data_IF_846021185988
#
_entry.id   IF_846021185988
#
_cell.length_a   1.000
_cell.length_b   1.000
_cell.length_c   1.000
_cell.angle_alpha   90.00
_cell.angle_beta   90.00
_cell.angle_gamma   90.00
#
_symmetry.space_group_name_H-M   'P 1'
#
loop_
_entity.id
_entity.type
_entity.pdbx_description
1 polymer ?
#
# COMPACT_ATOMS: atom_id res chain seq x y z
N UNK A 1 -9.73 -22.20 0.21
CA UNK A 1 -9.72 -20.90 0.57
C UNK A 1 -9.89 -20.47 -0.91
N UNK A 2 -10.90 -19.39 -0.32
CA UNK A 2 -11.82 -18.53 -1.66
C UNK A 2 -11.43 -17.29 -1.38
N UNK A 3 -10.82 -16.09 -2.33
CA UNK A 3 -10.88 -14.41 -2.10
C UNK A 3 -10.76 -14.03 -3.27
N UNK A 4 -11.00 -12.39 -3.26
CA UNK A 4 -10.82 -11.49 -4.50
C UNK A 4 -8.90 -11.43 -4.59
N UNK A 5 -9.22 -11.57 -5.92
CA UNK A 5 -7.04 -11.45 -6.74
C UNK A 5 -6.70 -10.26 -6.05
N UNK A 6 -6.08 -9.46 -5.34
CA UNK A 6 -5.54 -8.64 -4.73
C UNK A 6 -4.85 -7.51 -5.66
N UNK A 7 -5.63 -7.01 -6.40
CA UNK A 7 -4.69 -6.29 -7.57
C UNK A 7 -5.48 -4.78 -7.85
N UNK A 8 -4.92 -3.93 -8.65
CA UNK A 8 -5.18 -2.37 -7.63
C UNK A 8 -6.23 -2.23 -8.66
N UNK A 9 -6.80 -2.85 -10.36
CA UNK A 9 -7.83 -2.93 -11.40
C UNK A 9 -8.66 -4.12 -10.26
N UNK A 10 -8.72 -4.65 -9.80
CA UNK A 10 -10.11 -5.69 -8.88
C UNK A 10 -10.37 -4.69 -7.55
N UNK A 11 -10.14 -3.67 -7.08
CA UNK A 11 -10.57 -3.00 -6.14
C UNK A 11 -11.60 -1.99 -6.05
N UNK A 12 -12.31 -1.73 -7.52
CA UNK A 12 -13.23 -0.78 -8.00
C UNK A 12 -14.48 -1.86 -8.71
N UNK A 13 -15.71 -1.48 -8.70
CA UNK A 13 -16.81 -2.02 -9.01
C UNK A 13 -17.42 -1.78 -9.95
N UNK A 14 -16.66 -0.98 -10.81
CA UNK A 14 -17.10 -0.55 -12.44
C UNK A 14 -16.91 -2.12 -13.12
N UNK A 15 -17.53 -2.92 -14.37
CA UNK A 15 -17.52 -3.79 -15.22
C UNK A 15 -16.67 -3.49 -16.09
N UNK A 16 -15.44 -4.40 -16.43
CA UNK A 16 -15.20 -4.05 -17.75
C UNK A 16 -15.83 -5.00 -18.64
N UNK A 17 -15.33 -3.35 -19.98
CA UNK A 17 -16.19 -3.56 -20.97
C UNK A 17 -15.95 -4.74 -21.74
N UNK A 18 -16.62 -5.22 -22.73
CA UNK A 18 -16.64 -6.26 -23.47
C UNK A 18 -15.39 -6.04 -24.41
N UNK A 19 -14.69 -7.18 -25.38
CA UNK A 19 -13.45 -7.22 -25.97
C UNK A 19 -12.58 -6.39 -25.52
N UNK A 20 -12.22 -6.56 -24.02
CA UNK A 20 -11.07 -6.66 -23.50
C UNK A 20 -10.61 -7.68 -23.01
N UNK A 21 -8.79 -7.95 -23.64
CA UNK A 21 -8.35 -9.01 -23.07
C UNK A 21 -7.91 -8.76 -21.97
N UNK A 22 -7.81 -9.82 -20.63
CA UNK A 22 -6.75 -9.89 -19.18
C UNK A 22 -6.25 -11.00 -19.33
N UNK A 23 -5.42 -10.61 -19.02
CA UNK A 23 -3.91 -11.85 -18.61
C UNK A 23 -3.51 -11.34 -17.07
N UNK A 24 -3.97 -12.41 -16.68
CA UNK A 24 -3.55 -12.41 -14.92
C UNK A 24 -2.63 -13.73 -14.92
N UNK A 25 -1.26 -12.87 -14.37
CA UNK A 25 -0.14 -13.90 -14.72
C UNK A 25 -0.31 -13.96 -13.16
N UNK A 26 -0.47 -14.99 -12.30
CA UNK A 26 0.34 -15.67 -10.89
C UNK A 26 1.28 -16.38 -10.75
N UNK A 27 2.28 -15.81 -9.91
CA UNK A 27 3.82 -16.16 -9.42
C UNK A 27 3.81 -16.52 -7.86
N UNK A 28 3.82 -17.92 -7.71
CA UNK A 28 4.21 -18.37 -6.46
C UNK A 28 5.29 -17.99 -5.69
N UNK A 29 5.13 -17.39 -4.78
CA UNK A 29 6.21 -16.80 -3.82
C UNK A 29 7.26 -18.57 -3.37
N UNK A 30 8.53 -18.06 -2.99
CA UNK A 30 9.23 -19.33 -2.43
C UNK A 30 8.65 -19.68 -0.97
N UNK A 31 8.56 -21.38 -0.19
CA UNK A 31 8.44 -21.80 0.50
C UNK A 31 8.87 -20.65 1.65
N UNK A 32 9.89 -20.54 1.82
CA UNK A 32 10.40 -19.42 2.89
C UNK A 32 9.56 -18.01 3.04
N UNK A 33 9.33 -17.87 2.41
CA UNK A 33 8.48 -16.55 2.47
C UNK A 33 6.77 -17.34 2.59
N UNK A 34 6.26 -17.77 2.44
CA UNK A 34 4.92 -18.13 2.46
C UNK A 34 4.49 -18.74 3.70
N UNK A 35 5.77 -19.80 4.38
CA UNK A 35 5.75 -20.49 5.59
C UNK A 35 6.19 -20.38 6.68
N UNK A 36 5.93 -20.48 7.87
CA UNK A 36 6.99 -19.68 9.17
C UNK A 36 6.42 -21.61 9.88
N UNK A 37 8.09 -21.76 10.53
CA UNK A 37 7.79 -22.91 10.69
C UNK A 37 9.45 -23.90 10.97
N UNK A 38 9.43 -25.13 10.69
CA UNK A 38 10.75 -25.97 9.95
C UNK A 38 10.95 -26.28 8.66
N UNK A 39 12.22 -26.32 8.34
CA UNK A 39 12.43 -26.73 6.82
C UNK A 39 12.24 -27.85 6.15
N UNK A 40 11.88 -28.12 4.70
CA UNK A 40 11.50 -28.93 4.47
C UNK A 40 10.40 -29.01 4.05
N UNK A 41 9.64 -28.44 4.85
CA UNK A 41 7.58 -28.37 4.20
C UNK A 41 7.84 -27.61 2.72
N UNK A 42 6.58 -27.77 1.87
CA UNK A 42 6.42 -26.91 0.68
C UNK A 42 5.08 -26.76 0.64
N UNK A 43 4.40 -25.66 0.09
CA UNK A 43 3.08 -25.51 -0.08
C UNK A 43 2.56 -26.06 -1.79
N UNK A 44 2.17 -27.19 -2.03
CA UNK A 44 1.41 -27.91 -3.03
C UNK A 44 0.19 -27.40 -3.38
N UNK A 45 0.19 -26.67 -4.60
CA UNK A 45 -0.98 -25.62 -5.25
C UNK A 45 -2.14 -27.32 -5.88
N UNK A 46 -2.98 -27.83 -5.98
CA UNK A 46 -3.37 -29.06 -6.24
C UNK A 46 -4.38 -28.48 -7.57
N UNK A 47 -4.93 -27.30 -7.16
CA UNK A 47 -5.83 -26.61 -7.80
C UNK A 47 -6.24 -25.39 -7.97
N UNK A 48 -6.37 -24.39 -8.74
CA UNK A 48 -6.34 -23.22 -8.57
C UNK A 48 -7.46 -22.31 -10.09
N UNK A 49 -8.94 -22.33 -9.17
CA UNK A 49 -9.52 -21.63 -10.19
C UNK A 49 -10.23 -20.19 -10.28
N UNK A 50 -9.98 -19.61 -11.15
CA UNK A 50 -10.26 -18.23 -10.97
C UNK A 50 -11.77 -17.81 -11.85
N UNK A 51 -13.00 -17.71 -10.80
CA UNK A 51 -14.06 -17.82 -10.74
C UNK A 51 -14.12 -15.85 -11.86
N UNK A 52 -15.04 -15.83 -12.45
CA UNK A 52 -15.19 -14.25 -13.24
C UNK A 52 -16.76 -14.40 -13.64
N UNK A 53 -17.27 -13.42 -13.17
CA UNK A 53 -18.85 -12.84 -13.19
C UNK A 53 -18.64 -12.14 -14.61
N UNK A 54 -19.30 -12.65 -15.38
CA UNK A 54 -19.97 -11.84 -16.66
C UNK A 54 -21.58 -11.47 -16.23
N UNK A 55 -21.63 -10.22 -17.14
CA UNK A 55 -22.89 -9.71 -17.14
C UNK A 55 -23.48 -9.52 -18.22
N UNK A 56 -24.69 -10.09 -18.63
CA UNK A 56 -25.09 -9.57 -20.15
C UNK A 56 -26.41 -8.37 -20.14
N UNK A 57 -25.71 -7.42 -20.81
CA UNK A 57 -26.55 -6.43 -21.06
C UNK A 57 -27.71 -6.51 -21.81
N UNK A 58 -28.03 -5.30 -21.84
CA UNK A 58 -29.47 -4.89 -23.11
C UNK A 58 -28.95 -4.63 -24.31
N UNK A 59 -29.37 -4.72 -25.81
CA UNK A 59 -28.47 -4.32 -27.01
C UNK A 59 -28.69 -2.51 -26.98
N UNK A 60 -29.80 -2.28 -26.28
CA UNK A 60 -29.64 -0.70 -25.73
C UNK A 60 -28.29 0.10 -25.51
N UNK A 61 -27.86 -0.78 -24.29
CA UNK A 61 -26.73 -0.26 -23.51
C UNK A 61 -25.93 -0.95 -24.48
N UNK A 62 -25.49 -1.72 -24.98
CA UNK A 62 -24.34 -1.74 -26.02
C UNK A 62 -24.35 -1.13 -27.13
N UNK A 63 -25.32 -0.50 -27.77
CA UNK A 63 -25.30 0.39 -29.12
C UNK A 63 -24.84 1.78 -28.36
N UNK A 64 -25.43 1.96 -26.84
CA UNK A 64 -25.51 3.55 -26.00
C UNK A 64 -23.57 3.30 -25.45
N UNK A 65 -23.04 1.99 -25.07
CA UNK A 65 -21.78 2.86 -24.92
C UNK A 65 -20.67 2.82 -26.07
N UNK A 66 -21.35 2.11 -27.48
CA UNK A 66 -20.58 2.16 -28.82
C UNK A 66 -21.09 3.52 -28.88
N UNK A 67 -21.85 4.36 -29.04
CA UNK A 67 -21.84 5.97 -29.31
C UNK A 67 -21.08 6.81 -28.20
N UNK A 68 -21.25 6.25 -27.17
CA UNK A 68 -20.91 7.28 -26.04
C UNK A 68 -18.90 7.06 -26.13
N UNK A 69 -18.49 5.91 -26.26
CA UNK A 69 -17.08 5.76 -26.87
C UNK A 69 -16.79 6.79 -28.23
N UNK A 70 -17.14 7.15 -28.76
CA UNK A 70 -16.91 7.66 -30.45
C UNK A 70 -16.89 9.78 -29.73
N UNK A 71 -17.14 9.70 -28.39
CA UNK A 71 -17.00 11.07 -27.96
C UNK A 71 -15.86 10.84 -26.73
N UNK A 72 -16.13 9.90 -25.96
CA UNK A 72 -14.89 9.93 -24.63
C UNK A 72 -14.29 8.22 -24.55
N UNK A 73 -13.96 8.53 -23.66
CA UNK A 73 -13.08 6.77 -23.03
C UNK A 73 -13.84 6.56 -22.17
N UNK A 74 -13.91 5.16 -21.79
CA UNK A 74 -14.47 4.11 -20.94
C UNK A 74 -13.49 4.44 -19.72
N UNK A 75 -13.51 4.81 -18.50
CA UNK A 75 -12.80 5.62 -17.67
C UNK A 75 -13.09 4.66 -16.36
N UNK A 76 -11.82 3.58 -15.55
CA UNK A 76 -11.12 2.78 -14.65
C UNK A 76 -10.61 3.60 -13.03
N UNK A 77 -10.96 4.22 -12.53
CA UNK A 77 -10.43 4.62 -11.32
C UNK A 77 -9.35 3.82 -10.27
N UNK A 78 -8.51 3.69 -9.96
CA UNK A 78 -6.98 2.92 -9.97
C UNK A 78 -6.90 3.64 -8.03
N UNK A 79 -7.14 2.84 -6.77
CA UNK A 79 -6.02 3.01 -5.50
C UNK A 79 -4.43 2.09 -6.20
N UNK A 80 -3.65 2.70 -6.84
CA UNK A 80 -2.55 2.19 -7.35
C UNK A 80 -1.57 1.84 -5.96
N UNK A 81 -1.02 0.80 -5.87
CA UNK A 81 -0.20 0.47 -4.90
C UNK A 81 1.01 0.53 -5.69
N UNK A 82 2.46 0.98 -4.77
CA UNK A 82 3.63 0.77 -4.79
C UNK A 82 4.48 0.82 -3.53
N UNK A 83 5.39 -0.42 -3.36
CA UNK A 83 5.86 -1.04 -2.13
C UNK A 83 7.53 -0.18 -2.56
N UNK A 84 8.35 0.23 -1.90
CA UNK A 84 9.66 0.57 -2.02
C UNK A 84 10.43 -0.32 -0.57
N UNK A 85 11.37 -0.37 -0.62
CA UNK A 85 12.79 -1.17 0.28
C UNK A 85 13.62 -0.43 0.82
N UNK A 86 13.99 -0.05 1.58
CA UNK A 86 15.15 0.56 1.98
C UNK A 86 15.77 -0.20 3.21
N UNK A 87 16.68 -0.63 3.47
CA UNK A 87 17.73 -1.77 3.95
C UNK A 87 18.42 -0.13 4.32
N UNK A 88 18.72 -0.25 6.07
CA UNK A 88 19.20 0.58 7.40
C UNK A 88 20.17 -0.39 7.96
N UNK A 89 21.71 -0.22 8.07
CA UNK A 89 22.32 -0.88 8.38
C UNK A 89 22.13 -0.63 9.38
N UNK A 90 22.82 -2.06 10.42
CA UNK A 90 23.27 -1.70 11.78
C UNK A 90 24.08 -0.94 12.17
N UNK A 91 24.13 -0.69 13.55
CA UNK A 91 24.92 0.32 13.81
C UNK A 91 24.11 2.29 13.80
N UNK A 92 23.18 1.99 13.25
CA UNK A 92 22.30 3.48 12.54
C UNK A 92 21.25 3.72 13.76
N UNK A 93 21.47 5.23 13.59
CA UNK A 93 20.73 5.48 14.57
C UNK A 93 19.71 6.51 14.32
N UNK A 94 19.72 6.93 12.61
CA UNK A 94 18.80 7.42 11.71
C UNK A 94 18.58 7.13 10.43
N UNK A 95 17.66 6.96 9.37
CA UNK A 95 17.13 7.14 8.45
C UNK A 95 17.16 7.89 7.85
N UNK A 96 17.23 8.93 6.72
CA UNK A 96 16.31 9.61 6.04
C UNK A 96 16.70 9.47 4.37
N UNK A 97 15.18 9.85 3.79
CA UNK A 97 15.16 8.95 2.94
C UNK A 97 14.24 10.26 1.43
N UNK A 98 14.83 11.03 0.46
CA UNK A 98 14.41 11.91 0.16
C UNK A 98 13.89 11.42 -1.17
N UNK A 99 12.81 11.74 -1.43
CA UNK A 99 12.30 11.61 -2.84
C UNK A 99 11.90 10.17 -3.12
N UNK A 100 11.24 9.91 -2.14
CA UNK A 100 10.53 8.25 -2.11
C UNK A 100 10.34 8.30 -3.00
N UNK A 101 9.52 8.72 -3.51
CA UNK A 101 8.39 8.81 -4.84
C UNK A 101 8.80 9.66 -6.07
N UNK A 102 9.23 9.42 -6.99
CA UNK A 102 9.77 10.55 -8.12
C UNK A 102 8.33 10.46 -9.35
N UNK A 103 7.79 12.02 -9.21
CA UNK A 103 6.50 11.93 -10.27
C UNK A 103 5.18 12.31 -9.36
N UNK A 104 4.41 11.48 -9.52
CA UNK A 104 3.43 12.10 -8.38
C UNK A 104 3.08 11.68 -7.11
N UNK A 105 2.60 12.55 -6.45
CA UNK A 105 2.57 12.39 -5.21
C UNK A 105 1.62 11.32 -4.92
N UNK A 106 1.78 10.49 -3.32
CA UNK A 106 0.92 9.32 -2.89
C UNK A 106 -0.11 9.90 -2.04
N UNK A 107 -1.28 9.57 -2.18
CA UNK A 107 -2.25 10.04 -1.21
C UNK A 107 -2.49 9.71 -0.05
N UNK A 108 -1.60 8.40 0.26
CA UNK A 108 -1.31 7.61 1.41
C UNK A 108 0.46 7.43 1.24
N UNK A 109 1.11 7.02 2.23
CA UNK A 109 2.42 6.20 2.74
C UNK A 109 1.84 5.71 4.08
N UNK A 110 2.13 4.52 4.27
CA UNK A 110 2.17 3.16 4.73
C UNK A 110 4.18 2.96 5.56
N UNK A 111 4.13 3.40 6.44
CA UNK A 111 5.68 3.00 6.82
C UNK A 111 6.13 2.10 7.93
N UNK A 112 6.53 0.54 7.94
CA UNK A 112 6.55 -0.10 8.41
C UNK A 112 8.18 -0.82 8.63
N UNK A 113 8.91 -1.07 9.36
CA UNK A 113 10.42 -1.88 10.00
C UNK A 113 9.89 -3.11 9.77
N UNK A 114 11.12 -4.04 9.32
CA UNK A 114 10.84 -5.88 9.63
C UNK A 114 12.13 -5.69 9.31
N UNK A 115 12.99 -6.90 9.65
CA UNK A 115 14.52 -7.30 10.14
C UNK A 115 14.48 -7.69 8.03
N UNK A 116 15.66 -7.53 7.78
CA UNK A 116 16.13 -7.79 6.66
C UNK A 116 16.32 -8.78 5.85
N UNK A 117 16.46 -9.66 6.65
CA UNK A 117 16.31 -11.62 5.93
C UNK A 117 14.88 -11.96 6.20
N UNK A 118 13.90 -11.23 6.82
CA UNK A 118 12.53 -11.80 6.77
C UNK A 118 12.10 -11.27 5.63
N UNK A 119 12.26 -10.21 4.44
CA UNK A 119 11.66 -9.81 3.43
C UNK A 119 12.00 -10.62 2.49
N UNK A 120 13.41 -11.48 2.69
CA UNK A 120 13.52 -12.13 1.32
C UNK A 120 13.06 -13.50 1.69
N UNK A 121 12.38 -13.82 3.17
CA UNK A 121 11.67 -15.51 3.18
C UNK A 121 12.80 -16.03 4.14
N UNK A 122 12.45 -16.49 5.26
CA UNK A 122 12.70 -17.24 6.30
C UNK A 122 12.05 -17.97 7.31
N UNK A 123 11.92 -19.31 6.95
CA UNK A 123 11.44 -20.13 7.81
C UNK A 123 10.91 -19.48 9.35
N UNK A 124 11.45 -18.85 9.70
CA UNK A 124 11.95 -18.45 11.42
C UNK A 124 11.00 -17.10 11.47
N UNK A 125 11.57 -16.58 10.23
CA UNK A 125 10.81 -15.08 10.27
C UNK A 125 9.69 -14.35 10.06
N UNK A 126 8.37 -13.74 9.98
CA UNK A 126 7.50 -13.20 9.17
C UNK A 126 7.98 -11.92 8.57
N UNK A 127 7.81 -11.37 7.09
CA UNK A 127 7.85 -10.28 6.87
C UNK A 127 6.76 -9.37 7.23
N UNK A 128 5.57 -9.64 7.85
CA UNK A 128 4.47 -9.46 8.40
C UNK A 128 5.14 -9.26 9.52
N UNK A 129 5.98 -9.22 10.12
CA UNK A 129 6.10 -9.16 11.78
C UNK A 129 6.62 -7.73 11.93
N UNK A 130 5.75 -6.61 11.73
CA UNK A 130 6.73 -4.75 11.63
C UNK A 130 6.84 -4.64 13.34
N UNK A 131 7.82 -4.43 13.47
CA UNK A 131 8.69 -4.35 14.89
C UNK A 131 9.29 -2.57 14.98
N UNK A 132 9.10 -2.06 16.41
CA UNK A 132 9.00 -0.70 16.88
C UNK A 132 10.80 0.03 16.77
N UNK A 133 11.66 -1.08 16.69
CA UNK A 133 13.33 -1.05 17.29
C UNK A 133 13.56 0.11 17.72
N UNK A 134 12.64 0.28 18.80
CA UNK A 134 13.22 1.74 19.23
C UNK A 134 13.32 3.02 18.99
N UNK A 135 12.05 2.58 17.88
CA UNK A 135 12.04 4.45 17.03
C UNK A 135 11.39 5.42 18.02
N UNK A 136 12.14 6.50 18.10
CA UNK A 136 11.79 7.07 19.05
C UNK A 136 10.88 8.71 17.96
N UNK A 137 11.30 9.21 16.71
CA UNK A 137 10.95 9.89 16.08
C UNK A 137 10.16 9.03 14.52
N UNK A 138 9.40 9.71 13.98
CA UNK A 138 8.97 9.39 12.62
C UNK A 138 8.51 10.96 11.80
N UNK A 139 8.68 11.25 10.65
CA UNK A 139 8.84 12.33 10.70
C UNK A 139 8.34 12.27 8.71
N UNK A 140 7.07 12.39 8.20
CA UNK A 140 6.67 12.60 6.59
C UNK A 140 6.86 14.01 6.21
N UNK A 141 7.24 14.28 4.97
CA UNK A 141 7.72 15.70 4.78
C UNK A 141 7.50 15.89 2.92
N UNK A 142 6.56 16.88 3.19
CA UNK A 142 6.17 17.09 1.72
C UNK A 142 6.59 18.75 1.33
N UNK A 143 7.47 19.08 0.48
CA UNK A 143 7.77 20.20 -0.11
C UNK A 143 8.36 20.60 1.64
N UNK A 144 9.29 19.98 2.18
CA UNK A 144 9.86 20.70 3.50
C UNK A 144 8.90 20.52 4.57
N UNK A 145 7.74 20.60 4.33
CA UNK A 145 6.72 20.50 5.62
C UNK A 145 6.11 19.51 5.97
N UNK A 146 6.25 19.26 7.19
CA UNK A 146 5.77 18.33 7.36
C UNK A 146 4.30 17.96 7.74
N UNK A 147 3.96 16.60 7.14
CA UNK A 147 2.49 16.26 7.21
C UNK A 147 2.30 14.81 8.90
N UNK A 148 1.41 15.26 9.08
CA UNK A 148 0.39 16.21 8.86
C UNK A 148 0.83 17.45 9.70
N UNK A 149 1.16 17.77 10.44
CA UNK A 149 1.51 18.85 10.96
C UNK A 149 2.86 19.39 11.89
N UNK A 150 3.35 17.90 12.53
CA UNK A 150 4.31 17.64 13.63
C UNK A 150 5.41 16.45 13.29
N UNK A 151 6.24 16.07 13.22
CA UNK A 151 6.95 14.74 13.49
C UNK A 151 6.16 13.82 14.69
N UNK A 152 6.24 12.35 14.63
CA UNK A 152 5.42 11.98 15.24
C UNK A 152 6.88 11.79 16.48
N UNK A 153 6.98 12.48 17.74
CA UNK A 153 7.62 11.70 18.72
C UNK A 153 7.27 10.60 19.84
N UNK A 154 7.98 9.55 19.94
CA UNK A 154 7.84 8.34 20.56
C UNK A 154 8.27 7.97 21.54
N UNK A 155 8.25 7.09 22.61
CA UNK A 155 8.96 6.52 23.65
C UNK A 155 8.33 4.89 23.82
N UNK A 156 8.39 3.72 23.64
CA UNK A 156 7.74 2.66 23.78
C UNK A 156 8.09 2.15 24.93
N UNK A 157 9.04 2.33 25.77
CA UNK A 157 9.55 2.12 27.06
C UNK A 157 8.63 2.84 28.12
N UNK A 158 8.86 3.62 27.73
CA UNK A 158 7.03 5.04 28.44
C UNK A 158 5.99 4.75 28.19
N UNK A 159 5.34 3.81 27.06
CA UNK A 159 4.08 3.55 26.54
C UNK A 159 3.53 4.96 25.64
N UNK A 160 4.64 5.68 25.42
CA UNK A 160 4.31 6.98 24.60
C UNK A 160 4.34 6.26 23.08
N UNK A 161 3.47 6.08 22.99
CA UNK A 161 3.39 5.33 21.28
C UNK A 161 1.80 5.69 20.76
N UNK A 162 1.40 6.12 21.41
CA UNK A 162 -0.42 6.19 21.05
C UNK A 162 -0.36 6.98 20.19
N UNK A 163 0.38 8.05 19.81
CA UNK A 163 0.56 8.98 18.52
C UNK A 163 0.73 7.83 17.27
N UNK A 164 1.59 7.18 17.41
CA UNK A 164 2.24 6.28 16.36
C UNK A 164 0.61 5.07 16.41
N UNK A 165 -0.01 4.44 16.87
CA UNK A 165 -1.08 4.16 16.61
C UNK A 165 -2.44 4.58 16.20
N UNK A 166 -2.53 6.16 16.77
CA UNK A 166 -3.48 6.41 16.20
C UNK A 166 -3.22 6.97 14.62
N UNK A 167 -2.03 7.28 13.98
CA UNK A 167 -1.46 7.69 12.66
C UNK A 167 -2.24 6.44 11.88
N UNK A 168 -2.31 5.31 12.29
CA UNK A 168 -3.20 3.76 11.71
C UNK A 168 -4.65 4.68 11.21
N UNK A 169 -5.31 5.14 12.16
CA UNK A 169 -6.72 5.42 12.06
C UNK A 169 -7.11 6.75 10.93
N UNK A 170 -5.84 7.75 11.49
CA UNK A 170 -6.07 8.88 10.71
C UNK A 170 -5.53 9.10 9.05
N UNK A 171 -4.68 8.20 9.41
CA UNK A 171 -3.96 8.09 7.71
C UNK A 171 -4.91 7.07 7.00
N UNK A 172 -5.21 6.28 7.42
CA UNK A 172 -6.67 4.91 6.88
C UNK A 172 -7.90 5.82 6.98
N UNK A 173 -8.11 7.27 7.31
CA UNK A 173 -9.50 7.37 7.37
C UNK A 173 -10.92 6.59 8.11
N UNK A 174 -10.20 6.24 9.49
CA UNK A 174 -11.24 4.93 9.38
C UNK A 174 -11.25 5.79 11.04
N UNK A 175 -10.97 7.14 11.56
CA UNK A 175 -11.27 7.92 13.00
C UNK A 175 -12.99 8.24 12.29
N UNK A 176 -13.47 7.85 13.56
CA UNK A 176 -14.90 8.22 13.61
C UNK A 176 -15.92 7.15 12.56
N UNK A 177 -15.51 6.07 12.09
CA UNK A 177 -16.38 4.87 11.26
C UNK A 177 -16.11 3.73 12.18
N UNK A 178 -17.49 2.58 11.81
CA UNK A 178 -17.59 1.75 12.63
C UNK A 178 -17.12 0.75 12.21
N UNK A 179 -15.87 1.00 11.88
CA UNK A 179 -14.85 -0.07 10.88
C UNK A 179 -13.49 0.09 11.80
N UNK A 180 -12.94 -0.92 12.27
CA UNK A 180 -11.64 -1.40 13.18
C UNK A 180 -10.41 -1.46 12.42
N UNK A 181 -9.27 -1.87 12.77
CA UNK A 181 -8.31 -2.03 11.94
C UNK A 181 -7.79 -3.79 12.14
N UNK A 182 -8.42 -4.42 13.21
CA UNK A 182 -8.61 -5.44 13.95
C UNK A 182 -6.72 -5.51 14.42
N UNK A 183 -6.35 -4.12 14.74
CA UNK A 183 -5.21 -4.46 15.49
C UNK A 183 -5.41 -3.66 16.30
N UNK A 184 -5.26 -4.20 18.16
CA UNK A 184 -5.75 -3.89 19.01
C UNK A 184 -4.53 -2.46 19.59
N UNK A 185 -4.78 -1.94 20.49
CA UNK A 185 -3.20 -1.04 20.99
C UNK A 185 -2.27 -2.16 21.74
N UNK A 186 -2.71 -2.85 22.50
CA UNK A 186 -1.63 -3.70 23.34
C UNK A 186 -0.99 -4.73 22.29
N UNK A 187 -1.68 -5.40 21.00
CA UNK A 187 -0.51 -5.77 19.69
C UNK A 187 -0.12 -4.94 18.86
N UNK A 188 0.10 -4.05 18.96
CA UNK A 188 0.44 -2.88 18.34
C UNK A 188 2.09 -2.96 18.16
N UNK A 189 2.33 -2.95 19.31
CA UNK A 189 3.86 -3.37 19.55
C UNK A 189 4.36 -4.60 19.79
N UNK A 190 3.74 -5.62 19.58
CA UNK A 190 4.18 -7.08 18.90
C UNK A 190 3.90 -7.49 17.65
N UNK A 191 4.69 -6.48 16.35
CA UNK A 191 4.79 -6.76 15.37
C UNK A 191 4.02 -6.39 14.35
N UNK A 192 3.13 -5.44 14.95
CA UNK A 192 1.82 -4.51 14.40
C UNK A 192 2.14 -2.82 13.86
N UNK A 193 3.57 -2.90 14.65
CA UNK A 193 4.17 -1.08 14.24
C UNK A 193 4.20 -0.60 12.97
N UNK A 194 3.10 -0.33 12.67
CA UNK A 194 2.99 0.97 11.18
C UNK A 194 2.79 2.00 11.68
N UNK A 195 2.65 2.90 10.32
CA UNK A 195 2.64 4.31 10.49
C UNK A 195 1.86 4.54 9.34
N UNK A 196 0.73 5.34 9.51
CA UNK A 196 -0.10 5.79 8.36
C UNK A 196 -0.13 6.98 8.25
N UNK A 197 0.09 7.78 6.95
CA UNK A 197 -0.24 9.34 6.91
C UNK A 197 -1.07 9.59 5.52
N UNK A 198 -1.60 10.22 5.89
CA UNK A 198 -3.07 10.67 4.85
C UNK A 198 -2.02 12.00 4.07
N UNK A 199 -1.80 12.47 2.63
CA UNK A 199 -1.52 13.13 2.18
C UNK A 199 -1.80 13.80 0.98
N UNK A 200 -3.80 13.46 1.09
CA UNK A 200 -4.57 14.04 0.05
C UNK A 200 -4.40 15.58 0.43
N UNK A 201 -4.88 16.28 -0.08
CA UNK A 201 -4.63 17.58 -0.10
C UNK A 201 -6.55 18.10 0.72
N UNK A 202 -7.42 17.17 0.72
CA UNK A 202 -8.66 17.47 0.90
C UNK A 202 -8.54 16.51 2.68
N UNK A 203 -7.72 15.62 2.90
CA UNK A 203 -7.84 14.57 3.78
C UNK A 203 -8.90 13.86 3.61
N UNK A 204 -9.49 13.51 2.48
CA UNK A 204 -10.37 12.59 2.17
C UNK A 204 -10.17 11.16 0.88
N UNK A 205 -10.51 10.33 1.43
CA UNK A 205 -10.39 9.10 0.66
C UNK A 205 -11.65 8.58 -0.30
N UNK A 206 -12.72 10.46 -0.56
CA UNK A 206 -13.72 9.99 -0.92
C UNK A 206 -14.02 9.51 -2.05
N UNK A 207 -15.42 9.71 -2.98
CA UNK A 207 -15.75 8.74 -4.30
C UNK A 207 -15.07 9.77 -5.37
N UNK A 208 -14.03 10.94 -5.61
CA UNK A 208 -13.43 12.10 -6.46
C UNK A 208 -12.00 11.53 -6.30
N UNK A 209 -11.28 12.30 -7.08
CA UNK A 209 -9.80 12.05 -7.63
C UNK A 209 -9.65 13.30 -7.77
N UNK A 210 -8.23 13.12 -6.88
CA UNK A 210 -7.55 14.70 -6.17
C UNK A 210 -6.50 15.02 -7.25
N UNK A 211 -6.53 16.53 -7.96
CA UNK A 211 -5.25 16.44 -8.80
C UNK A 211 -4.28 15.94 -8.34
N UNK A 212 -3.61 15.60 -9.59
CA UNK A 212 -1.99 14.81 -9.70
C UNK A 212 -1.07 16.07 -9.35
N UNK A 213 -0.12 16.11 -8.24
CA UNK A 213 0.52 17.16 -7.48
C UNK A 213 1.92 16.42 -7.80
N UNK A 214 2.85 16.64 -8.09
CA UNK A 214 4.36 16.81 -7.97
C UNK A 214 4.90 17.36 -7.65
N UNK A 215 5.32 16.55 -6.20
CA UNK A 215 5.75 17.17 -5.25
C UNK A 215 7.27 15.99 -4.42
N UNK A 216 8.07 17.04 -3.65
CA UNK A 216 8.96 16.27 -2.60
C UNK A 216 8.62 15.49 -1.79
N UNK A 217 8.57 13.59 -1.67
CA UNK A 217 8.38 13.22 -0.78
C UNK A 217 9.99 12.87 0.08
N UNK A 218 9.75 13.45 1.43
CA UNK A 218 10.81 12.79 1.77
C UNK A 218 10.56 11.84 3.32
N UNK A 219 11.01 11.13 3.93
CA UNK A 219 10.95 9.94 5.53
C UNK A 219 11.86 10.39 6.32
N UNK A 220 11.98 10.71 7.35
CA UNK A 220 12.93 10.53 8.46
C UNK A 220 12.66 9.75 9.28
N UNK A 221 13.22 8.62 10.22
CA UNK A 221 13.07 7.79 10.93
C UNK A 221 14.27 8.06 12.19
N UNK A 222 14.04 8.37 13.34
CA UNK A 222 15.24 8.44 14.50
C UNK A 222 14.74 6.84 15.39
N UNK A 223 16.14 6.39 16.08
CA UNK A 223 16.30 5.32 16.90
C UNK A 223 16.66 5.66 18.26
N UNK A 224 16.02 5.61 19.37
CA UNK A 224 16.62 5.98 20.58
C UNK A 224 18.00 5.41 20.69
N UNK A 225 18.20 3.72 20.11
CA UNK A 225 19.29 3.09 20.45
C UNK A 225 19.84 2.27 18.70
N UNK A 226 21.38 2.52 19.14
CA UNK A 226 21.70 1.85 17.60
C UNK A 226 20.96 0.63 16.92
N UNK A 227 20.78 0.53 16.21
CA UNK A 227 20.27 -1.08 15.39
C UNK A 227 21.30 -1.83 15.53
N UNK A 228 20.77 -3.13 15.97
CA UNK A 228 21.90 -4.43 16.39
C UNK A 228 21.38 -5.26 15.20
N UNK A 229 21.12 -5.18 14.69
CA UNK A 229 21.04 -5.64 13.09
C UNK A 229 20.64 -5.15 11.80
N UNK A 230 20.54 -5.37 10.54
CA UNK A 230 20.53 -4.71 9.25
C UNK A 230 18.69 -4.55 9.72
N UNK A 231 18.24 -3.52 9.02
CA UNK A 231 16.47 -3.51 9.66
C UNK A 231 16.07 -2.97 7.89
N UNK A 232 14.88 -3.77 7.43
CA UNK A 232 14.35 -3.08 6.29
C UNK A 232 12.63 -1.93 6.73
N UNK A 233 13.26 -0.70 6.19
CA UNK A 233 11.93 -0.44 5.70
C UNK A 233 11.38 0.08 4.98
N UNK A 234 10.22 -0.50 4.79
CA UNK A 234 9.16 -0.61 3.84
C UNK A 234 7.95 0.58 3.86
N UNK A 235 8.13 1.12 2.57
CA UNK A 235 6.80 2.03 2.35
C UNK A 235 6.09 1.57 1.14
N UNK A 236 5.02 1.44 2.09
CA UNK A 236 3.62 1.42 1.20
C UNK A 236 3.20 2.60 0.63
N UNK A 237 2.66 2.92 -0.53
CA UNK A 237 2.39 4.04 -1.16
C UNK A 237 1.08 3.72 -1.99
N UNK A 238 0.06 4.75 -1.84
CA UNK A 238 -1.64 4.53 -2.89
C UNK A 238 -1.19 5.77 -3.11
N UNK A 239 -1.70 5.71 -4.81
CA UNK A 239 -1.62 6.43 -6.16
C UNK A 239 -2.74 6.93 -6.49
N UNK A 240 -3.67 7.65 -6.64
CA UNK A 240 -4.84 7.73 -7.61
C UNK A 240 -4.21 7.68 -9.04
N UNK A 241 -5.17 7.19 -9.52
CA UNK A 241 -4.69 6.65 -10.82
C UNK A 241 -6.00 6.03 -12.10
N UNK A 242 -5.73 6.75 -13.40
CA UNK A 242 -7.09 6.02 -14.14
C UNK A 242 -6.40 5.33 -15.39
N UNK A 243 -7.03 3.96 -15.29
CA UNK A 243 -6.78 3.26 -16.58
C UNK A 243 -8.25 3.87 -17.54
N UNK A 244 -8.10 3.99 -19.11
CA UNK A 244 -8.92 4.59 -19.83
C UNK A 244 -8.97 3.66 -21.01
N UNK A 245 -10.20 3.01 -21.60
CA UNK A 245 -10.34 1.97 -22.96
C UNK A 245 -10.90 3.53 -23.72
N UNK A 246 -10.30 3.30 -24.95
CA UNK A 246 -10.69 4.21 -25.77
C UNK A 246 -11.90 2.63 -26.80
N UNK A 247 -12.42 3.87 -28.14
CA UNK A 247 -13.19 3.15 -28.96
C UNK A 247 -12.72 1.65 -29.54
N UNK A 248 -11.38 2.14 -30.00
CA UNK A 248 -10.84 0.43 -30.11
C UNK A 248 -10.24 -0.37 -29.24
N UNK A 249 -10.70 -0.15 -27.72
CA UNK A 249 -10.32 -1.06 -26.59
C UNK A 249 -8.63 -0.92 -26.80
N UNK A 250 -8.01 0.00 -26.94
CA UNK A 250 -6.55 0.24 -26.35
C UNK A 250 -6.38 0.70 -24.96
N UNK A 251 -5.83 0.38 -24.04
CA UNK A 251 -5.93 0.59 -23.11
C UNK A 251 -4.54 2.00 -22.70
N UNK A 252 -5.21 3.33 -22.11
CA UNK A 252 -4.46 4.58 -21.99
C UNK A 252 -4.14 4.60 -20.19
N UNK A 253 -3.35 4.94 -19.99
CA UNK A 253 -2.89 4.99 -18.50
C UNK A 253 -2.12 6.89 -18.06
N UNK A 254 -2.27 7.27 -16.76
CA UNK A 254 -2.32 8.22 -16.42
C UNK A 254 -0.79 7.86 -15.74
N UNK A 255 -0.29 6.61 -15.96
CA UNK A 255 0.97 6.75 -14.75
C UNK A 255 2.57 6.35 -15.56
N UNK A 256 3.42 6.33 -15.23
CA UNK A 256 4.76 5.60 -15.97
C UNK A 256 4.63 4.00 -15.09
N UNK A 257 5.01 3.06 -15.95
CA UNK A 257 5.31 2.28 -15.61
C UNK A 257 6.94 2.15 -14.78
#
# INVERSE_FOLDING_TARGET
>A
MIGGLHGDLFHQERLLLNLVDVKIKLIRSKPEFCLQGDAGYKVVLEKINVLVRKVRVSPGVILGHAKALENDTAKYPLNRVLCKVYSVPKGSMSFVQDNIFVGQMPKRIIVGCVDNDAIHGTFEKSPFDFKYYHMNFIGVYVDGQPKPHAPLELNFDKNNYIKGYHSLFSGTERIGHDQGLFIFREDYIKGNTLFAFNLSPDLCNGNHLNLIKQSNLRLEIKFSQSLSQTVSVIDFAEFDNVIALNKTRNILVDFGN
#
